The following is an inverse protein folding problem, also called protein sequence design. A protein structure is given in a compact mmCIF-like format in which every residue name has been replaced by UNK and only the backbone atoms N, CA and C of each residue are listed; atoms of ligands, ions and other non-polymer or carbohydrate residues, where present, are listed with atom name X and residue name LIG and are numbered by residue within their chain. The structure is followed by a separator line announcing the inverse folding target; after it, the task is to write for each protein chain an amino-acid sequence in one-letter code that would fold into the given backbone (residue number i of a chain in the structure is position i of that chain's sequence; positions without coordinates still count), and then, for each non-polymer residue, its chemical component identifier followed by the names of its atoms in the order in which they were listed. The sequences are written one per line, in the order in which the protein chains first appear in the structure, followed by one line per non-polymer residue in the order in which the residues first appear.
data_IF_944870038709
#
_entry.id   IF_944870038709
#
_cell.length_a   1.000
_cell.length_b   1.000
_cell.length_c   1.000
_cell.angle_alpha   90.00
_cell.angle_beta   90.00
_cell.angle_gamma   90.00
#
_symmetry.space_group_name_H-M   'P 1'
#
loop_
_entity.id
_entity.type
_entity.pdbx_description
1 polymer ?
#
# COMPACT_ATOMS: atom_id res chain seq x y z
N UNK A 1 3.84 23.08 -3.92
CA UNK A 1 5.06 22.85 -3.37
C UNK A 1 4.68 23.33 -1.80
N UNK A 2 4.24 24.65 -1.02
CA UNK A 2 4.64 24.73 -0.03
C UNK A 2 3.27 23.70 0.74
N UNK A 3 2.42 23.42 0.72
CA UNK A 3 1.77 22.39 1.68
C UNK A 3 2.56 20.92 1.24
N UNK A 4 3.55 20.04 0.80
CA UNK A 4 4.08 19.43 0.53
C UNK A 4 5.28 19.28 1.47
N UNK A 5 6.12 20.45 1.82
CA UNK A 5 7.19 20.57 2.11
C UNK A 5 6.89 21.02 4.04
N UNK A 6 5.51 21.50 3.70
CA UNK A 6 4.90 21.91 5.29
C UNK A 6 4.45 20.96 6.04
N UNK A 7 3.52 19.65 5.21
CA UNK A 7 2.80 19.09 5.96
C UNK A 7 2.68 17.36 5.05
N UNK A 8 2.76 17.80 3.80
CA UNK A 8 2.29 16.59 3.05
C UNK A 8 3.35 15.49 3.27
N UNK A 9 4.82 16.26 3.19
CA UNK A 9 5.47 15.04 3.59
C UNK A 9 5.98 14.08 4.38
N UNK A 10 5.07 14.46 6.05
CA UNK A 10 4.94 13.60 6.99
C UNK A 10 3.79 12.66 7.05
N UNK A 11 2.86 12.65 5.55
CA UNK A 11 2.12 11.79 5.57
C UNK A 11 2.71 10.61 4.54
N UNK A 12 3.76 10.63 4.50
CA UNK A 12 5.06 9.72 3.50
C UNK A 12 6.18 8.95 4.13
N UNK A 13 6.56 9.87 5.69
CA UNK A 13 7.44 9.74 5.93
C UNK A 13 6.61 8.26 6.90
N UNK A 14 7.64 7.57 7.61
CA UNK A 14 7.45 6.31 8.66
C UNK A 14 8.20 6.66 9.88
N UNK A 15 9.01 7.17 9.54
CA UNK A 15 9.98 8.29 11.20
C UNK A 15 10.99 8.99 11.21
N UNK A 16 11.90 9.56 11.84
CA UNK A 16 13.02 10.25 11.62
C UNK A 16 13.74 9.66 10.14
N UNK A 17 14.19 8.52 9.69
CA UNK A 17 15.40 8.54 9.23
C UNK A 17 14.78 8.61 7.78
N UNK A 18 13.52 8.90 7.49
CA UNK A 18 13.05 9.27 5.77
C UNK A 18 12.50 10.73 6.32
N UNK A 19 12.57 11.19 7.07
CA UNK A 19 12.21 13.21 7.03
C UNK A 19 13.38 13.76 6.07
N UNK A 20 14.26 14.08 6.46
CA UNK A 20 14.96 14.75 5.56
C UNK A 20 14.37 14.15 4.08
N UNK A 21 14.65 13.09 3.88
CA UNK A 21 14.76 12.95 2.47
C UNK A 21 13.42 13.30 1.70
N UNK A 22 11.67 12.83 2.59
CA UNK A 22 10.82 13.49 1.86
C UNK A 22 10.97 15.54 2.11
N UNK A 23 11.29 15.74 3.32
CA UNK A 23 10.61 17.13 2.97
C UNK A 23 11.73 17.92 2.20
N UNK A 24 13.04 17.77 2.06
CA UNK A 24 14.07 18.50 1.66
C UNK A 24 14.24 17.75 0.40
N UNK A 25 15.09 16.63 0.50
CA UNK A 25 15.69 16.34 -0.71
C UNK A 25 14.96 15.60 -1.97
N UNK A 26 14.03 15.20 -1.96
CA UNK A 26 12.99 14.95 -2.68
C UNK A 26 12.31 16.24 -3.45
N UNK A 27 12.04 16.99 -2.77
CA UNK A 27 11.68 18.16 -3.31
C UNK A 27 12.78 18.84 -4.37
N UNK A 28 13.83 19.11 -3.94
CA UNK A 28 14.74 19.37 -4.37
C UNK A 28 15.45 18.67 -6.29
N UNK A 29 15.03 17.12 -5.65
CA UNK A 29 15.07 16.59 -7.01
C UNK A 29 14.26 16.33 -8.16
N UNK A 30 12.84 16.53 -7.49
CA UNK A 30 11.66 16.95 -8.59
C UNK A 30 11.83 18.05 -8.92
N UNK A 31 12.64 19.26 -9.00
CA UNK A 31 12.51 20.25 -9.86
C UNK A 31 13.44 19.96 -11.07
N UNK A 32 14.51 19.04 -11.32
CA UNK A 32 14.41 18.20 -11.90
C UNK A 32 14.13 16.93 -12.94
N UNK A 33 12.98 16.81 -12.33
CA UNK A 33 12.08 15.54 -13.10
C UNK A 33 10.59 16.27 -12.72
N UNK A 34 10.50 16.39 -13.95
CA UNK A 34 8.72 16.79 -14.29
C UNK A 34 7.55 16.03 -14.11
N UNK A 35 8.03 14.79 -14.04
CA UNK A 35 6.64 13.88 -13.92
C UNK A 35 6.90 13.50 -11.92
N UNK A 36 7.95 14.13 -11.34
CA UNK A 36 8.18 13.67 -9.85
C UNK A 36 7.38 15.26 -9.32
N UNK A 37 7.87 16.06 -9.87
CA UNK A 37 7.29 17.46 -9.53
C UNK A 37 5.78 17.61 -9.68
N UNK A 38 5.06 17.18 -11.24
CA UNK A 38 3.63 16.50 -10.87
C UNK A 38 2.52 15.51 -9.84
N UNK A 39 3.56 14.84 -9.34
CA UNK A 39 3.38 13.83 -8.82
C UNK A 39 3.03 14.36 -7.36
N UNK A 40 4.11 15.15 -6.73
CA UNK A 40 4.22 15.86 -5.50
C UNK A 40 2.98 16.79 -5.39
N UNK A 41 2.83 17.34 -6.57
CA UNK A 41 1.66 18.52 -6.69
C UNK A 41 0.42 17.73 -6.34
N UNK A 42 0.58 16.67 -6.97
CA UNK A 42 -0.64 15.59 -7.21
C UNK A 42 -1.17 15.16 -5.45
N UNK A 43 -0.18 14.68 -5.25
CA UNK A 43 -0.48 13.89 -3.61
C UNK A 43 -0.77 15.42 -2.88
N UNK A 44 0.04 16.52 -2.51
CA UNK A 44 -0.32 17.53 -1.75
C UNK A 44 -1.82 18.27 -1.84
N UNK A 45 -2.43 18.42 -3.26
CA UNK A 45 -3.44 18.55 -3.19
C UNK A 45 -4.32 17.67 -3.42
N UNK A 46 -4.69 16.22 -2.73
CA UNK A 46 -5.07 14.91 -2.76
C UNK A 46 -4.76 15.23 -0.93
N UNK A 47 -3.82 15.43 -0.62
CA UNK A 47 -3.72 16.05 1.24
C UNK A 47 -4.66 16.77 1.42
N UNK A 48 -5.16 17.70 0.90
CA UNK A 48 -5.59 19.20 0.86
C UNK A 48 -7.12 18.43 1.01
N UNK A 49 -7.69 17.77 -0.24
CA UNK A 49 -8.52 17.24 -0.03
C UNK A 49 -9.13 16.37 1.08
N UNK A 50 -8.42 15.83 1.42
CA UNK A 50 -8.35 14.66 3.09
C UNK A 50 -8.62 15.57 4.05
N UNK A 51 -8.19 16.63 4.41
CA UNK A 51 -7.88 17.70 5.36
C UNK A 51 -8.92 19.16 5.32
N UNK A 52 -9.40 19.11 4.43
CA UNK A 52 -10.43 20.44 4.02
C UNK A 52 -11.72 19.82 4.88
N UNK A 53 -12.60 21.01 4.98
CA UNK A 53 -14.10 21.24 5.15
C UNK A 53 -14.63 21.90 4.18
N UNK A 54 -13.62 22.88 3.32
CA UNK A 54 -14.44 23.98 2.52
C UNK A 54 -14.84 23.08 1.06
N UNK A 55 -16.16 22.82 0.59
CA UNK A 55 -16.44 22.10 -0.22
C UNK A 55 -16.39 22.41 -1.66
N UNK A 56 -15.77 23.66 -1.82
CA UNK A 56 -15.60 24.96 -2.96
C UNK A 56 -14.11 23.95 -3.58
N UNK A 57 -13.49 23.91 -2.67
CA UNK A 57 -11.69 24.02 -2.45
C UNK A 57 -11.72 22.39 -2.58
N UNK A 58 -12.58 21.34 -1.70
CA UNK A 58 -12.51 19.91 -2.23
C UNK A 58 -12.10 19.66 -3.99
N UNK A 59 -13.74 20.25 -4.28
CA UNK A 59 -13.52 20.23 -6.04
C UNK A 59 -12.41 20.56 -6.96
N UNK A 60 -11.85 21.82 -6.10
CA UNK A 60 -10.66 22.52 -7.14
C UNK A 60 -9.80 21.52 -7.04
N UNK A 61 -9.05 20.77 -5.26
CA UNK A 61 -7.86 20.33 -5.17
C UNK A 61 -8.07 18.99 -5.81
N UNK A 62 -9.50 18.23 -6.43
CA UNK A 62 -9.49 16.88 -6.43
C UNK A 62 -9.18 16.93 -8.08
N UNK A 63 -9.78 17.99 -8.60
CA UNK A 63 -9.15 17.98 -10.31
C UNK A 63 -8.08 18.69 -10.14
N UNK A 64 -6.91 19.67 -9.70
CA UNK A 64 -6.05 19.72 -9.43
C UNK A 64 -5.16 18.44 -9.35
N UNK A 65 -5.48 17.73 -8.31
CA UNK A 65 -4.77 15.86 -8.23
C UNK A 65 -5.13 15.59 -9.30
N UNK A 66 -5.77 15.16 -9.77
CA UNK A 66 -6.02 14.34 -11.37
C UNK A 66 -5.30 14.85 -12.11
N UNK A 67 -6.17 15.85 -12.79
CA UNK A 67 -4.82 17.02 -13.76
C UNK A 67 -3.26 16.67 -13.80
N UNK A 68 -2.80 16.56 -12.40
CA UNK A 68 -1.41 16.44 -11.97
C UNK A 68 -1.14 15.21 -12.06
N UNK A 69 -1.75 14.48 -11.52
CA UNK A 69 -1.31 12.66 -11.93
C UNK A 69 -1.27 12.24 -12.97
N UNK A 70 -2.33 12.98 -14.26
CA UNK A 70 -1.92 12.68 -15.56
C UNK A 70 -0.89 13.14 -15.90
N UNK A 71 -0.09 14.77 -15.75
CA UNK A 71 0.61 15.36 -16.36
C UNK A 71 1.92 14.53 -15.99
N UNK A 72 2.09 13.77 -14.33
CA UNK A 72 3.31 13.04 -14.60
C UNK A 72 3.02 11.68 -14.77
N UNK A 73 2.22 10.97 -15.71
CA UNK A 73 2.23 9.33 -15.69
C UNK A 73 3.05 9.50 -17.19
N UNK A 74 2.76 10.34 -18.13
CA UNK A 74 3.60 10.06 -19.32
C UNK A 74 5.24 10.03 -19.24
N UNK A 75 5.38 11.00 -19.20
CA UNK A 75 6.82 11.46 -18.85
C UNK A 75 7.37 10.56 -17.81
N UNK A 76 6.41 9.98 -16.54
CA UNK A 76 7.21 9.02 -16.03
C UNK A 76 7.19 7.37 -16.28
N UNK A 77 6.33 6.74 -17.58
CA UNK A 77 6.35 5.87 -18.20
C UNK A 77 7.59 5.77 -18.97
N UNK A 78 7.61 7.02 -19.64
CA UNK A 78 9.33 7.06 -20.68
C UNK A 78 10.48 6.81 -19.69
N UNK A 79 10.60 7.69 -18.71
CA UNK A 79 11.87 7.43 -18.16
C UNK A 79 12.08 5.94 -17.30
N UNK A 80 10.85 5.42 -17.07
CA UNK A 80 11.16 4.02 -16.37
C UNK A 80 11.93 2.98 -17.95
N UNK A 81 11.38 3.31 -19.07
CA UNK A 81 12.10 2.83 -20.13
C UNK A 81 12.98 2.83 -20.29
N UNK A 82 13.89 3.83 -20.06
CA UNK A 82 15.79 4.28 -19.75
C UNK A 82 15.95 4.60 -18.43
N UNK A 83 15.90 3.98 -17.46
CA UNK A 83 16.24 3.92 -15.77
C UNK A 83 18.27 4.02 -16.11
N UNK A 84 18.53 4.67 -15.06
CA UNK A 84 19.64 4.80 -14.98
C UNK A 84 20.18 5.53 -13.69
N UNK A 85 21.40 5.16 -13.21
CA UNK A 85 21.87 5.98 -11.64
C UNK A 85 21.70 7.38 -11.40
N UNK A 86 21.07 8.09 -12.30
CA UNK A 86 21.05 9.44 -12.38
C UNK A 86 19.35 9.43 -11.67
N UNK A 87 18.48 8.74 -12.57
CA UNK A 87 17.23 9.19 -12.50
C UNK A 87 16.35 8.04 -11.25
N UNK A 88 17.19 7.19 -10.94
CA UNK A 88 16.44 5.82 -10.28
C UNK A 88 15.87 6.55 -8.86
N UNK A 89 16.35 7.42 -8.32
CA UNK A 89 15.40 8.18 -6.96
C UNK A 89 14.66 8.68 -7.43
N UNK A 90 14.76 9.69 -8.65
CA UNK A 90 13.29 10.16 -8.64
C UNK A 90 11.88 9.38 -9.05
N UNK A 91 12.63 8.52 -10.04
CA UNK A 91 11.82 6.98 -10.01
C UNK A 91 10.86 6.71 -9.49
N UNK A 92 11.70 5.92 -8.05
CA UNK A 92 11.72 5.88 -6.71
C UNK A 92 10.54 6.22 -6.00
N UNK A 93 11.16 7.39 -5.95
CA UNK A 93 10.09 8.25 -4.79
C UNK A 93 8.94 8.64 -5.82
N UNK A 94 8.39 8.78 -6.92
CA UNK A 94 7.63 8.71 -8.00
C UNK A 94 6.51 8.01 -7.50
N UNK A 95 7.52 6.41 -7.58
CA UNK A 95 6.29 5.01 -7.27
C UNK A 95 5.62 4.99 -5.87
N UNK A 96 6.29 5.44 -5.17
CA UNK A 96 5.62 5.25 -3.68
C UNK A 96 4.67 6.55 -3.58
N UNK A 97 4.85 7.89 -4.20
CA UNK A 97 3.61 8.60 -4.45
C UNK A 97 2.54 8.31 -5.17
N UNK A 98 2.61 7.59 -6.18
CA UNK A 98 1.50 6.73 -7.38
C UNK A 98 1.18 5.92 -6.43
N UNK A 99 1.74 4.95 -5.46
CA UNK A 99 1.09 3.64 -4.77
C UNK A 99 0.05 4.55 -3.85
N UNK A 100 0.58 5.51 -3.28
CA UNK A 100 -0.22 6.40 -1.95
C UNK A 100 -1.63 7.29 -2.86
N UNK A 101 -1.29 7.72 -4.11
CA UNK A 101 -2.43 8.29 -4.55
C UNK A 101 -3.09 7.20 -5.10
N UNK A 102 -2.91 5.97 -5.69
CA UNK A 102 -3.69 5.12 -6.03
C UNK A 102 -4.56 4.52 -5.35
N UNK A 103 -4.36 4.43 -3.92
CA UNK A 103 -5.23 3.68 -2.41
C UNK A 103 -5.97 4.88 -1.99
N UNK A 104 -5.67 6.14 -2.17
CA UNK A 104 -6.66 7.56 -1.73
C UNK A 104 -7.56 7.69 -2.74
N UNK A 105 -6.96 8.15 -3.97
CA UNK A 105 -7.98 8.80 -5.10
C UNK A 105 -9.59 8.44 -5.62
N UNK A 106 -9.81 7.03 -5.06
CA UNK A 106 -10.61 5.70 -6.08
C UNK A 106 -11.99 6.46 -5.06
N UNK A 107 -11.26 6.39 -3.46
CA UNK A 107 -11.99 6.86 -2.26
C UNK A 107 -12.29 8.21 -2.07
N UNK A 108 -11.77 8.63 -2.30
CA UNK A 108 -11.90 10.78 -2.49
C UNK A 108 -12.88 10.75 -3.53
N UNK A 109 -12.78 10.05 -5.00
CA UNK A 109 -13.51 10.54 -5.96
C UNK A 109 -14.92 10.34 -5.92
N UNK A 110 -15.34 9.15 -5.41
CA UNK A 110 -16.38 8.02 -4.81
C UNK A 110 -16.94 9.23 -3.93
N UNK A 111 -16.15 10.01 -2.20
CA UNK A 111 -17.42 10.49 -1.27
C UNK A 111 -17.55 11.65 -1.98
N UNK A 112 -16.79 12.52 -3.11
CA UNK A 112 -17.30 13.81 -2.97
C UNK A 112 -17.65 14.03 -5.12
N UNK A 113 -17.65 12.93 -5.55
CA UNK A 113 -18.67 13.36 -6.48
C UNK A 113 -19.35 11.68 -6.77
N UNK A 114 -19.87 10.78 -5.83
CA UNK A 114 -20.36 9.82 -5.95
C UNK A 114 -20.28 8.48 -7.08
N UNK A 115 -19.08 8.74 -7.53
CA UNK A 115 -18.55 7.75 -8.40
C UNK A 115 -18.29 6.27 -7.48
N UNK A 116 -18.63 5.05 -8.75
CA UNK A 116 -18.47 3.61 -7.97
C UNK A 116 -17.15 3.46 -7.32
N UNK A 117 -16.99 2.14 -6.10
CA UNK A 117 -16.33 2.33 -5.88
C UNK A 117 -15.78 0.64 -5.36
N UNK A 118 -15.08 0.36 -5.53
CA UNK A 118 -14.45 -0.59 -4.84
C UNK A 118 -13.24 -1.10 -4.52
N UNK A 119 -13.00 -1.39 -3.00
CA UNK A 119 -11.82 -0.95 -2.22
C UNK A 119 -11.06 -2.56 -3.01
N UNK A 120 -11.42 -3.35 -3.09
CA UNK A 120 -10.65 -5.00 -3.50
C UNK A 120 -10.14 -4.31 -4.88
N UNK A 121 -11.06 -3.94 -5.83
CA UNK A 121 -10.33 -3.35 -7.36
C UNK A 121 -9.11 -2.19 -7.16
N UNK A 122 -9.56 -1.42 -6.05
CA UNK A 122 -8.66 -0.48 -6.04
C UNK A 122 -7.78 -1.52 -5.49
N UNK A 123 -7.53 -2.35 -4.55
CA UNK A 123 -5.99 -3.13 -4.01
C UNK A 123 -5.24 -3.53 -5.53
N UNK A 124 -6.25 -4.40 -6.00
CA UNK A 124 -5.83 -4.84 -7.35
C UNK A 124 -4.76 -4.12 -8.30
N UNK A 125 -5.31 -3.04 -8.47
CA UNK A 125 -4.38 -1.71 -9.17
C UNK A 125 -3.27 -1.45 -8.45
N UNK A 126 -3.12 -1.67 -7.19
CA UNK A 126 -2.68 -0.96 -5.95
C UNK A 126 -0.95 -2.02 -6.28
N UNK A 127 -1.66 -3.41 -6.13
CA UNK A 127 -0.66 -4.33 -6.77
C UNK A 127 0.27 -4.15 -7.66
N UNK A 128 -0.32 -3.93 -8.89
CA UNK A 128 0.27 -4.00 -10.31
C UNK A 128 1.34 -2.64 -10.19
N UNK A 129 0.82 -1.56 -9.26
CA UNK A 129 1.37 -0.49 -9.47
C UNK A 129 2.85 -0.41 -8.04
N UNK A 130 2.28 -1.30 -7.06
CA UNK A 130 3.63 -1.84 -6.05
C UNK A 130 4.65 -2.88 -7.19
N UNK A 131 4.17 -3.92 -7.75
CA UNK A 131 5.23 -4.57 -8.55
C UNK A 131 5.86 -3.89 -9.56
N UNK A 132 5.49 -3.32 -10.30
CA UNK A 132 6.56 -2.31 -11.00
C UNK A 132 6.85 -1.46 -10.20
N UNK A 133 7.56 -0.68 -9.18
CA UNK A 133 8.07 -0.30 -8.46
C UNK A 133 9.21 -0.86 -7.75
N UNK A 134 8.45 -2.99 -7.37
CA UNK A 134 9.37 -3.57 -7.28
C UNK A 134 10.39 -4.24 -7.88
N UNK A 135 9.80 -4.18 -9.40
CA UNK A 135 10.52 -4.25 -10.40
C UNK A 135 11.59 -3.05 -10.77
N UNK A 136 11.31 -2.43 -10.67
CA UNK A 136 12.36 -1.27 -10.78
C UNK A 136 13.53 -0.70 -9.87
N UNK A 137 12.81 -1.27 -8.45
CA UNK A 137 13.50 -2.09 -7.62
C UNK A 137 15.05 -2.94 -7.68
N UNK A 138 14.16 -4.36 -8.28
CA UNK A 138 15.53 -4.82 -8.68
C UNK A 138 16.53 -4.78 -9.69
N UNK A 139 16.20 -3.91 -10.57
CA UNK A 139 16.99 -3.30 -11.99
C UNK A 139 17.80 -2.33 -11.18
N UNK A 140 17.47 -1.35 -10.22
CA UNK A 140 18.09 -0.05 -9.82
C UNK A 140 19.25 -0.70 -8.56
N UNK A 141 18.79 -1.90 -7.85
CA UNK A 141 19.35 -2.38 -6.68
C UNK A 141 21.34 -2.10 -6.99
N UNK A 142 22.05 -2.50 -7.99
CA UNK A 142 23.26 -2.18 -8.20
C UNK A 142 23.38 -0.71 -7.86
N UNK A 143 23.15 0.45 -8.49
CA UNK A 143 22.84 2.05 -8.07
C UNK A 143 22.33 2.26 -6.61
N UNK A 144 21.47 1.38 -6.05
CA UNK A 144 21.42 1.95 -4.91
C UNK A 144 21.99 1.81 -3.66
N UNK A 145 23.21 0.84 -3.61
CA UNK A 145 24.24 0.98 -2.58
C UNK A 145 25.28 2.33 -2.29
N UNK A 146 24.91 3.40 -3.22
CA UNK A 146 24.77 4.54 -3.13
C UNK A 146 24.40 5.70 -2.81
N UNK A 147 23.08 5.23 -3.06
CA UNK A 147 21.40 6.05 -2.96
C UNK A 147 21.45 6.58 -1.46
N UNK A 148 21.02 7.73 -1.01
CA UNK A 148 20.76 8.37 0.20
C UNK A 148 18.99 8.13 0.70
N UNK A 149 18.31 7.15 -0.49
CA UNK A 149 16.78 6.80 0.11
C UNK A 149 16.70 5.86 0.48
N UNK A 150 16.22 5.49 1.55
CA UNK A 150 16.06 4.11 2.40
C UNK A 150 16.76 3.89 3.28
N UNK A 151 17.46 4.53 4.56
CA UNK A 151 17.96 3.81 5.26
C UNK A 151 17.14 2.85 6.01
N UNK A 152 16.24 2.90 5.77
CA UNK A 152 15.31 1.85 6.68
C UNK A 152 16.23 0.92 6.87
N UNK A 153 16.66 0.67 8.21
CA UNK A 153 17.45 -0.44 8.61
C UNK A 153 16.23 -1.62 9.27
N UNK A 154 15.52 -2.93 8.37
CA UNK A 154 14.62 -3.29 9.24
C UNK A 154 15.35 -4.44 10.05
N UNK A 155 15.51 -4.14 11.28
CA UNK A 155 16.53 -5.14 12.10
C UNK A 155 15.20 -6.37 11.85
N UNK A 156 15.63 -7.82 12.09
CA UNK A 156 15.07 -8.86 12.60
C UNK A 156 14.47 -8.59 13.31
N UNK A 157 13.08 -8.23 13.62
CA UNK A 157 12.16 -8.27 14.62
C UNK A 157 11.32 -9.52 14.77
N UNK A 158 10.94 -10.07 15.63
CA UNK A 158 10.47 -11.56 15.54
C UNK A 158 9.04 -11.45 16.73
N UNK A 159 9.36 -10.43 17.88
CA UNK A 159 8.40 -9.87 18.66
C UNK A 159 6.53 -9.97 17.55
N UNK A 160 6.03 -10.38 18.32
CA UNK A 160 4.70 -10.23 17.62
C UNK A 160 3.79 -9.94 18.49
N UNK A 161 2.77 -9.31 18.17
CA UNK A 161 1.50 -9.08 19.04
C UNK A 161 0.76 -10.57 19.63
N UNK A 162 0.28 -11.21 20.77
CA UNK A 162 -0.48 -12.29 20.41
C UNK A 162 -1.45 -12.79 19.74
N UNK A 163 -2.33 -11.75 19.59
CA UNK A 163 -3.72 -11.89 18.68
C UNK A 163 -3.07 -11.48 17.53
N UNK A 164 -2.61 -11.34 16.80
CA UNK A 164 -1.61 -11.06 15.46
C UNK A 164 -1.12 -12.44 14.89
N UNK A 165 -0.19 -13.18 16.07
CA UNK A 165 -0.12 -14.27 16.14
C UNK A 165 -0.66 -15.65 15.90
N UNK A 166 -1.69 -15.66 16.73
CA UNK A 166 -3.21 -15.91 16.51
C UNK A 166 -3.82 -15.96 14.89
N UNK A 167 -3.66 -15.26 14.98
CA UNK A 167 -4.30 -15.16 13.28
C UNK A 167 -3.52 -15.69 12.48
N UNK A 168 -2.13 -15.64 12.12
CA UNK A 168 -1.45 -16.27 11.42
C UNK A 168 -1.56 -17.48 12.10
N UNK A 169 -1.72 -18.25 12.89
CA UNK A 169 -1.88 -19.60 13.59
C UNK A 169 -2.54 -20.45 12.68
N UNK A 170 -4.11 -19.36 12.99
CA UNK A 170 -5.32 -20.09 11.94
C UNK A 170 -5.24 -20.51 10.51
N UNK A 171 -5.06 -19.14 9.85
CA UNK A 171 -4.36 -19.22 8.43
C UNK A 171 -3.45 -20.44 8.28
N UNK A 172 -2.95 -20.31 9.23
CA UNK A 172 -1.41 -21.54 9.12
C UNK A 172 -2.16 -23.18 8.74
N UNK A 173 -3.11 -23.31 9.73
CA UNK A 173 -3.96 -24.52 10.25
C UNK A 173 -4.60 -24.88 9.25
N UNK A 174 -6.08 -23.70 8.51
CA UNK A 174 -6.67 -23.81 7.42
C UNK A 174 -5.91 -24.09 6.22
N UNK A 175 -4.90 -23.69 5.75
CA UNK A 175 -3.97 -23.67 4.70
C UNK A 175 -3.56 -25.46 4.47
N UNK A 176 -3.02 -25.84 5.66
CA UNK A 176 -3.14 -27.47 5.97
C UNK A 176 -3.70 -28.13 5.62
N UNK A 177 -5.60 -27.48 5.96
CA UNK A 177 -6.29 -27.83 5.97
C UNK A 177 -7.08 -28.34 4.67
N UNK A 178 -6.43 -27.59 3.52
CA UNK A 178 -7.39 -27.20 2.24
C UNK A 178 -6.38 -28.49 1.72
N UNK A 179 -5.90 -29.58 2.17
CA UNK A 179 -5.21 -30.81 1.75
C UNK A 179 -5.53 -31.74 0.29
N UNK A 180 -6.98 -30.56 -0.27
CA UNK A 180 -7.04 -31.66 -1.17
C UNK A 180 -6.92 -30.78 -3.61
N UNK A 181 -6.32 -30.04 -3.04
CA UNK A 181 -5.83 -29.19 -3.98
C UNK A 181 -4.93 -28.48 -4.36
N UNK A 182 -3.37 -29.06 -4.92
CA UNK A 182 -2.63 -28.39 -5.85
C UNK A 182 -1.23 -27.79 -4.46
N UNK A 183 0.00 -28.78 -4.55
CA UNK A 183 0.92 -28.38 -3.64
C UNK A 183 1.73 -27.52 -3.72
N UNK A 184 1.37 -26.81 -4.81
CA UNK A 184 1.65 -25.28 -5.66
C UNK A 184 1.60 -23.97 -4.78
N UNK A 185 -0.10 -24.22 -4.66
CA UNK A 185 -0.54 -23.19 -4.14
C UNK A 185 -0.50 -23.00 -2.59
N UNK A 186 -0.77 -24.85 -1.97
CA UNK A 186 -0.12 -24.33 -0.44
C UNK A 186 1.27 -23.55 -0.21
N UNK A 187 2.21 -23.87 -0.87
CA UNK A 187 3.48 -22.97 -0.99
C UNK A 187 3.31 -21.92 -1.19
N UNK A 188 2.63 -21.34 -2.57
CA UNK A 188 2.21 -19.72 -2.58
C UNK A 188 1.38 -18.86 -1.71
N UNK A 189 0.46 -19.70 -0.80
CA UNK A 189 -0.25 -19.10 0.76
C UNK A 189 0.70 -19.48 1.71
N UNK A 190 1.96 -20.10 1.77
CA UNK A 190 2.38 -20.11 3.45
C UNK A 190 3.21 -19.02 3.11
N UNK A 191 4.19 -19.04 1.66
CA UNK A 191 4.87 -17.75 1.72
C UNK A 191 4.36 -16.64 2.00
N UNK A 192 2.85 -16.15 1.45
CA UNK A 192 2.71 -14.89 1.85
C UNK A 192 2.03 -14.77 2.97
N UNK A 193 1.76 -16.14 3.49
CA UNK A 193 1.35 -16.10 5.36
C UNK A 193 3.07 -15.65 5.73
N UNK A 194 3.78 -16.38 5.79
CA UNK A 194 4.86 -15.80 6.38
C UNK A 194 5.60 -14.27 6.25
N UNK A 195 5.27 -13.88 5.10
CA UNK A 195 5.70 -12.47 4.32
C UNK A 195 4.87 -11.84 5.44
N UNK A 196 3.50 -11.83 5.50
CA UNK A 196 2.64 -11.21 6.44
C UNK A 196 2.91 -11.07 8.01
N UNK A 197 3.19 -12.24 8.47
CA UNK A 197 3.64 -12.43 9.51
C UNK A 197 4.74 -11.45 9.67
N UNK A 198 5.89 -11.02 8.99
CA UNK A 198 7.01 -10.42 8.91
C UNK A 198 6.68 -8.91 8.98
N UNK A 199 5.53 -8.33 8.48
CA UNK A 199 4.81 -7.44 8.04
C UNK A 199 4.43 -7.03 9.72
N UNK A 200 3.52 -8.20 10.25
CA UNK A 200 2.80 -7.59 11.59
C UNK A 200 3.99 -7.18 12.68
N UNK A 201 5.12 -8.23 12.36
CA UNK A 201 6.19 -7.87 13.54
C UNK A 201 6.98 -6.83 13.48
N UNK A 202 6.99 -5.99 12.05
CA UNK A 202 7.68 -4.64 12.05
C UNK A 202 7.01 -3.68 12.31
N UNK A 203 5.41 -3.98 12.04
CA UNK A 203 4.17 -2.78 12.44
C UNK A 203 4.00 -2.74 14.07
N UNK A 204 4.51 -3.72 15.00
CA UNK A 204 4.21 -3.85 16.04
C UNK A 204 5.13 -2.73 16.72
N UNK A 205 6.61 -2.57 15.94
CA UNK A 205 7.90 -1.86 16.43
C UNK A 205 7.35 -0.66 15.90
N UNK A 206 7.24 -0.07 14.90
CA UNK A 206 7.09 1.04 14.47
C UNK A 206 5.37 0.80 13.14
N UNK A 207 4.95 2.12 13.65
CA UNK A 207 4.02 2.07 12.50
C UNK A 207 4.25 3.29 11.02
N UNK A 208 5.56 2.23 10.45
CA UNK A 208 5.86 2.78 8.97
C UNK A 208 5.24 2.26 8.12
N UNK A 209 4.78 2.78 7.03
CA UNK A 209 3.54 2.70 6.12
C UNK A 209 4.84 1.45 4.85
N UNK A 210 5.91 1.35 5.07
CA UNK A 210 7.12 0.95 4.06
C UNK A 210 6.73 -0.80 4.32
N UNK A 211 7.15 -1.33 5.49
CA UNK A 211 6.69 -2.48 5.76
C UNK A 211 5.37 -3.65 5.13
N UNK A 212 4.21 -2.63 5.20
CA UNK A 212 3.24 -2.79 5.20
C UNK A 212 2.76 -2.69 3.57
N UNK A 213 3.35 -1.91 2.87
CA UNK A 213 3.31 -1.70 1.48
C UNK A 213 4.60 -2.88 0.61
N UNK A 214 5.31 -2.81 1.42
CA UNK A 214 6.40 -4.13 0.93
C UNK A 214 5.80 -5.29 0.64
N UNK A 215 4.88 -6.07 1.76
CA UNK A 215 4.18 -7.13 1.82
C UNK A 215 3.36 -7.32 0.22
N UNK A 216 2.69 -5.93 -0.40
CA UNK A 216 2.00 -6.22 -1.91
C UNK A 216 2.94 -6.19 -2.54
N UNK A 217 4.58 -5.89 -2.08
CA UNK A 217 5.48 -6.36 -3.45
C UNK A 217 6.17 -7.46 -3.57
N UNK A 218 6.01 -8.51 -2.28
CA UNK A 218 6.50 -9.86 -2.31
C UNK A 218 5.59 -10.55 -2.11
N UNK A 219 4.29 -10.19 -2.50
CA UNK A 219 3.52 -11.58 -3.21
C UNK A 219 3.51 -12.00 -4.60
N UNK A 220 3.51 -12.97 -4.86
CA UNK A 220 4.14 -13.61 -5.77
C UNK A 220 2.66 -13.25 -7.12
N UNK A 221 2.65 -13.58 -8.42
CA UNK A 221 2.13 -13.47 -9.35
C UNK A 221 0.76 -14.55 -9.43
N UNK A 222 1.56 -15.76 -8.87
CA UNK A 222 0.37 -16.46 -8.97
C UNK A 222 -0.50 -16.17 -7.61
N UNK A 223 0.02 -15.57 -6.48
CA UNK A 223 -1.16 -15.34 -5.29
C UNK A 223 -1.98 -14.26 -5.59
N UNK A 224 -1.43 -13.27 -6.80
CA UNK A 224 -2.24 -11.88 -6.86
C UNK A 224 -3.72 -12.61 -8.23
N UNK A 225 -2.79 -13.67 -9.05
CA UNK A 225 -4.08 -14.36 -9.72
C UNK A 225 -5.05 -15.25 -9.17
N UNK A 226 -4.90 -15.71 -8.22
CA UNK A 226 -5.73 -16.14 -6.82
C UNK A 226 -6.88 -14.84 -6.44
N UNK A 227 -6.13 -13.61 -6.06
CA UNK A 227 -6.98 -12.77 -5.35
C UNK A 227 -7.87 -12.04 -6.54
N UNK A 228 -7.44 -12.42 -7.68
CA UNK A 228 -8.46 -11.78 -9.37
C UNK A 228 -9.00 -12.71 -9.16
N UNK A 229 -8.93 -13.89 -9.04
CA UNK A 229 -10.44 -15.20 -9.46
C UNK A 229 -10.95 -15.23 -8.39
N UNK A 230 -10.50 -14.39 -7.46
CA UNK A 230 -11.45 -14.21 -5.75
C UNK A 230 -11.72 -15.88 -4.93
N UNK A 231 -10.29 -16.15 -5.00
CA UNK A 231 -10.30 -17.47 -4.34
C UNK A 231 -10.31 -17.35 -3.09
N UNK A 232 -11.22 -17.81 -2.27
CA UNK A 232 -11.43 -17.55 -1.15
C UNK A 232 -10.68 -17.68 0.05
N UNK A 233 -9.28 -18.55 0.17
CA UNK A 233 -8.30 -18.59 0.54
C UNK A 233 -7.30 -17.35 0.40
N UNK A 234 -6.94 -16.97 -0.37
CA UNK A 234 -6.64 -15.79 -0.99
C UNK A 234 -6.82 -14.11 -0.67
N UNK A 235 -7.94 -14.20 -0.48
CA UNK A 235 -8.94 -13.16 -0.14
C UNK A 235 -9.07 -13.24 1.72
N UNK A 236 -8.95 -14.06 1.95
CA UNK A 236 -9.22 -14.59 3.69
C UNK A 236 -7.20 -14.07 4.09
N UNK A 237 -6.29 -13.83 3.51
CA UNK A 237 -5.13 -13.55 3.53
C UNK A 237 -4.61 -11.86 3.59
N UNK A 238 -5.68 -11.51 2.26
CA UNK A 238 -5.54 -10.17 1.79
C UNK A 238 -6.39 -9.38 3.35
N UNK A 239 -7.82 -10.18 3.71
CA UNK A 239 -8.09 -9.45 4.76
C UNK A 239 -7.98 -9.16 5.82
N UNK A 240 -6.70 -10.51 6.46
CA UNK A 240 -5.81 -9.95 7.72
C UNK A 240 -4.20 -9.08 7.36
N UNK A 241 -4.40 -9.16 5.89
CA UNK A 241 -3.27 -7.50 5.65
C UNK A 241 -4.30 -6.41 5.83
N UNK A 242 -5.47 -6.56 5.38
CA UNK A 242 -6.56 -4.87 5.30
C UNK A 242 -6.48 -4.64 6.80
N UNK A 243 -6.01 -4.95 8.12
CA UNK A 243 -6.58 -4.89 9.45
C UNK A 243 -4.76 -3.98 9.83
N UNK A 244 -3.65 -4.52 8.88
CA UNK A 244 -2.41 -3.44 8.74
C UNK A 244 -3.16 -2.43 8.39
N UNK A 245 -3.74 -2.04 7.44
CA UNK A 245 -4.04 -0.76 6.74
C UNK A 245 -4.85 -0.02 7.02
N UNK A 246 -6.48 -0.80 7.82
CA UNK A 246 -6.51 0.09 9.00
C UNK A 246 -6.05 0.70 10.28
N UNK A 247 -5.19 -0.19 10.69
CA UNK A 247 -4.26 0.79 12.02
C UNK A 247 -3.48 1.70 11.14
N UNK A 248 -3.06 1.64 9.83
CA UNK A 248 -2.11 2.70 9.35
C UNK A 248 -3.01 3.69 8.75
N UNK A 249 -4.50 3.91 8.95
CA UNK A 249 -5.02 4.85 8.68
C UNK A 249 -5.24 5.36 10.05
N UNK A 250 -4.68 5.47 11.19
CA UNK A 250 -4.77 6.12 12.15
C UNK A 250 -3.62 7.13 12.31
N UNK A 251 -2.62 7.20 11.26
CA UNK A 251 -1.80 8.15 10.94
C UNK A 251 -1.48 8.58 9.93
N UNK A 252 -2.24 8.13 8.80
CA UNK A 252 -2.06 8.24 7.63
C UNK A 252 -3.30 8.37 6.62
N UNK A 253 -3.74 9.65 6.45
CA UNK A 253 -5.05 9.97 5.77
C UNK A 253 -5.32 9.04 4.35
N UNK A 254 -4.27 8.40 4.12
CA UNK A 254 -4.07 7.85 2.28
C UNK A 254 -5.07 6.51 3.17
N UNK A 255 -4.47 6.17 4.02
CA UNK A 255 -5.51 4.65 4.31
C UNK A 255 -6.54 4.85 6.05
N UNK A 256 -7.03 5.83 5.87
CA UNK A 256 -8.07 6.25 6.70
C UNK A 256 -9.70 5.27 6.06
N UNK A 257 -10.13 4.55 7.20
CA UNK A 257 -11.30 3.98 5.93
C UNK A 257 -10.95 2.82 4.98
N UNK A 258 -9.45 2.53 4.48
CA UNK A 258 -9.37 1.74 3.62
C UNK A 258 -9.60 0.09 3.90
N UNK A 259 -8.76 -0.01 5.03
CA UNK A 259 -9.18 -1.34 5.59
C UNK A 259 -9.96 -1.55 6.08
N UNK A 260 -10.99 -1.07 6.68
CA UNK A 260 -12.35 -1.41 7.30
C UNK A 260 -13.61 -1.57 5.80
N UNK A 261 -13.10 -0.68 4.92
CA UNK A 261 -13.92 -1.25 3.61
C UNK A 261 -13.48 -2.12 2.72
N UNK A 262 -12.26 -2.81 2.79
CA UNK A 262 -11.69 -3.49 1.82
C UNK A 262 -12.08 -5.19 3.27
N UNK A 263 -12.19 -5.18 4.27
CA UNK A 263 -12.62 -5.97 4.90
C UNK A 263 -14.16 -5.85 5.08
N UNK A 264 -14.76 -5.02 5.05
CA UNK A 264 -15.97 -5.39 4.59
C UNK A 264 -16.84 -5.75 3.45
N UNK A 265 -15.57 -5.51 2.32
CA UNK A 265 -16.33 -5.78 0.63
C UNK A 265 -15.82 -7.69 0.98
N UNK A 266 -14.34 -7.86 1.79
CA UNK A 266 -13.93 -9.47 1.51
C UNK A 266 -15.53 -10.11 2.51
N UNK A 267 -15.24 -9.61 3.65
CA UNK A 267 -16.46 -10.44 4.14
C UNK A 267 -17.57 -10.90 3.55
N UNK A 268 -17.94 -9.92 2.85
CA UNK A 268 -19.41 -10.11 1.93
C UNK A 268 -19.20 -11.30 0.84
N UNK A 269 -17.63 -11.21 0.18
CA UNK A 269 -17.05 -12.60 -0.65
C UNK A 269 -17.11 -13.91 0.15
N UNK A 270 -16.93 -13.81 1.32
CA UNK A 270 -16.41 -15.09 2.25
C UNK A 270 -17.96 -15.34 3.07
N UNK A 271 -19.03 -14.66 2.63
CA UNK A 271 -20.28 -15.12 3.74
C UNK A 271 -20.46 -16.57 3.94
N UNK A 272 -20.50 -17.51 2.56
CA UNK A 272 -20.72 -19.00 2.60
C UNK A 272 -20.01 -19.84 3.18
N UNK A 273 -18.95 -19.57 3.93
CA UNK A 273 -17.67 -20.70 4.35
C UNK A 273 -17.77 -21.58 5.74
N UNK A 274 -17.77 -22.43 5.52
CA UNK A 274 -17.79 -23.35 7.09
C UNK A 274 -17.13 -22.86 8.48
N UNK A 275 -17.82 -23.28 9.51
CA UNK A 275 -17.21 -22.72 10.52
C UNK A 275 -15.89 -22.81 10.99
N UNK A 276 -14.97 -23.32 10.48
CA UNK A 276 -13.16 -23.00 10.32
C UNK A 276 -13.28 -21.87 10.09
N UNK A 277 -14.04 -21.50 8.89
CA UNK A 277 -13.41 -20.07 7.90
C UNK A 277 -13.85 -19.02 8.94
N UNK A 278 -15.23 -19.43 9.56
CA UNK A 278 -15.89 -18.10 10.58
C UNK A 278 -15.01 -18.14 11.68
N UNK A 279 -14.32 -18.62 12.24
CA UNK A 279 -12.73 -18.28 13.54
C UNK A 279 -12.21 -17.08 12.62
N UNK A 280 -11.43 -17.77 11.74
CA UNK A 280 -10.53 -16.87 10.94
C UNK A 280 -10.76 -15.21 10.56
N UNK A 281 -12.17 -15.65 10.33
CA UNK A 281 -12.84 -14.05 9.69
C UNK A 281 -13.11 -12.95 11.12
N UNK A 282 -13.17 -13.74 11.96
CA UNK A 282 -13.53 -12.65 13.32
C UNK A 282 -12.81 -11.97 13.72
N UNK A 283 -11.26 -12.79 13.76
CA UNK A 283 -10.39 -11.64 14.06
C UNK A 283 -10.09 -10.09 13.02
N UNK A 284 -9.82 -10.39 11.89
CA UNK A 284 -9.65 -9.24 11.18
C UNK A 284 -10.90 -8.24 11.14
N UNK A 285 -12.47 -9.17 11.22
CA UNK A 285 -13.33 -8.07 11.14
C UNK A 285 -13.59 -7.50 12.85
N UNK A 286 -12.96 -8.03 14.04
CA UNK A 286 -13.20 -7.58 15.24
C UNK A 286 -12.46 -6.22 15.12
N UNK A 287 -10.71 -6.53 14.52
CA UNK A 287 -10.13 -5.34 14.71
C UNK A 287 -10.37 -4.05 14.30
N UNK A 288 -11.07 -4.25 12.78
CA UNK A 288 -11.57 -3.40 12.18
C UNK A 288 -12.95 -2.40 12.90
N UNK A 289 -13.62 -2.99 13.70
CA UNK A 289 -15.24 -2.50 14.03
C UNK A 289 -16.35 -3.42 13.30
N UNK A 290 -15.96 -4.27 12.78
CA UNK A 290 -17.34 -4.89 11.91
C UNK A 290 -17.80 -5.89 12.42
#
# INVERSE_FOLDING_TARGET
MHKFSTETYKSVCGDRSDMEDWQVLIPNLAFKHEFLLHGIFALAALHIVATTSDSEQILFYLDTALRCNELAFTPFRQTLTNLTPLNCDAVFAQSAIVTIIGIALPRLNAQHRGESFSMIETMMTVFELVQGANSISQISKPWRQASFFFKYDCTDETAIDPEMANAIAQMRMLNSSIQNTDLTQHSINQEAIDSLQDSFAKFTHASHPAPILAWLAHAKREFVDGLRARQPFQLLILMNWAVLLHELGANFWWAEGCGEALVAELSSELKDQDEMWKSALQWPQKKVGI
#
